data_IF_417795402103
#
_entry.id   IF_417795402103
#
_cell.length_a   1.000
_cell.length_b   1.000
_cell.length_c   1.000
_cell.angle_alpha   90.00
_cell.angle_beta   90.00
_cell.angle_gamma   90.00
#
_symmetry.space_group_name_H-M   'P 1'
#
loop_
_entity.id
_entity.type
_entity.pdbx_description
1 polymer ?
#
# COMPACT_ATOMS: atom_id res chain seq x y z
N UNK A 1 -21.07 -18.84 -1.07
CA UNK A 1 -19.39 -18.73 -1.04
C UNK A 1 -19.01 -17.92 -0.54
N UNK A 2 -17.96 -17.51 0.40
CA UNK A 2 -17.59 -16.07 0.78
C UNK A 2 -16.57 -15.99 0.25
N UNK A 3 -16.16 -14.89 -0.57
CA UNK A 3 -15.44 -15.07 -1.73
C UNK A 3 -13.84 -14.53 -0.39
N UNK A 4 -12.73 -15.48 -0.97
CA UNK A 4 -11.51 -15.27 -0.16
C UNK A 4 -11.20 -14.35 0.12
N UNK A 5 -11.30 -12.88 -1.15
CA UNK A 5 -10.79 -12.28 -1.16
C UNK A 5 -11.27 -11.13 0.38
N UNK A 6 -12.73 -11.62 0.18
CA UNK A 6 -13.72 -10.39 1.25
C UNK A 6 -13.14 -11.22 2.00
N UNK A 7 -12.53 -12.27 2.72
CA UNK A 7 -12.06 -12.48 4.07
C UNK A 7 -11.01 -12.30 4.35
N UNK A 8 -9.68 -11.91 3.71
CA UNK A 8 -8.46 -11.63 3.95
C UNK A 8 -8.75 -9.60 4.29
N UNK A 9 -9.49 -9.27 3.71
CA UNK A 9 -9.77 -7.63 3.83
C UNK A 9 -10.45 -7.85 5.27
N UNK A 10 -11.40 -8.05 5.26
CA UNK A 10 -11.94 -8.49 6.73
C UNK A 10 -10.98 -8.44 7.67
N UNK A 11 -9.97 -9.76 7.56
CA UNK A 11 -9.36 -10.08 8.53
C UNK A 11 -8.09 -8.57 9.14
N UNK A 12 -7.57 -8.20 7.89
CA UNK A 12 -6.46 -7.31 8.08
C UNK A 12 -7.59 -5.77 8.46
N UNK A 13 -8.65 -5.66 8.23
CA UNK A 13 -9.54 -4.68 8.41
C UNK A 13 -9.68 -4.81 10.29
N UNK A 14 -9.85 -6.67 10.80
CA UNK A 14 -9.93 -6.68 12.03
C UNK A 14 -8.26 -6.94 13.11
N UNK A 15 -7.63 -6.31 12.73
CA UNK A 15 -6.63 -6.06 12.89
C UNK A 15 -5.68 -4.82 13.44
N UNK A 16 -6.50 -3.82 12.20
CA UNK A 16 -6.59 -2.40 12.61
C UNK A 16 -7.71 -1.88 13.58
N UNK A 17 -6.73 -1.14 14.72
CA UNK A 17 -7.53 -0.60 15.95
C UNK A 17 -8.80 -0.17 15.29
N UNK A 18 -9.72 -0.71 15.45
CA UNK A 18 -11.07 -0.43 14.78
C UNK A 18 -11.67 1.22 14.94
N UNK A 19 -10.87 2.11 15.81
CA UNK A 19 -11.21 3.61 16.07
C UNK A 19 -10.54 4.78 15.48
N UNK A 20 -8.91 3.57 14.93
CA UNK A 20 -8.46 4.18 14.35
C UNK A 20 -8.87 4.49 12.62
N UNK A 21 -8.69 5.73 12.15
CA UNK A 21 -9.03 5.97 10.62
C UNK A 21 -8.54 5.70 9.83
N UNK A 22 -8.69 4.30 8.99
CA UNK A 22 -7.67 4.06 7.34
C UNK A 22 -7.49 4.59 6.44
N UNK A 23 -6.52 5.02 5.55
CA UNK A 23 -6.08 5.31 4.43
C UNK A 23 -7.06 4.55 3.33
N UNK A 24 -7.46 4.93 2.59
CA UNK A 24 -8.32 4.61 1.13
C UNK A 24 -8.22 3.49 0.38
N UNK A 25 -6.64 3.15 0.91
CA UNK A 25 -6.10 1.64 0.22
C UNK A 25 -4.94 1.08 1.17
N UNK A 26 -5.54 0.24 2.57
CA UNK A 26 -4.80 0.03 3.33
C UNK A 26 -4.30 -1.66 3.46
N UNK A 27 -4.45 -2.09 1.56
CA UNK A 27 -3.82 -3.49 1.68
C UNK A 27 -3.33 -3.20 0.08
N UNK A 28 -2.30 -4.40 -0.36
CA UNK A 28 -1.82 -4.34 -1.58
C UNK A 28 -2.65 -4.84 -2.62
N UNK A 29 -3.29 -5.51 -2.02
CA UNK A 29 -4.60 -5.98 -2.58
C UNK A 29 -5.82 -6.00 -3.73
N UNK A 30 -5.80 -4.26 -3.32
CA UNK A 30 -6.94 -3.14 -3.92
C UNK A 30 -6.57 -3.45 -5.56
N UNK A 31 -7.42 -3.42 -6.25
CA UNK A 31 -7.83 -3.55 -7.70
C UNK A 31 -6.66 -2.69 -7.99
N UNK A 32 -6.91 -1.01 -7.79
CA UNK A 32 -6.44 0.41 -8.49
C UNK A 32 -4.62 -0.06 -7.87
N UNK A 33 -4.76 0.03 -6.98
CA UNK A 33 -2.95 -0.67 -6.27
C UNK A 33 -2.58 -1.90 -7.06
N UNK A 34 -2.56 -2.66 -7.32
CA UNK A 34 -2.60 -3.76 -8.33
C UNK A 34 -2.07 -3.23 -9.68
N UNK A 35 -3.46 -2.25 -10.18
CA UNK A 35 -3.16 -1.83 -11.53
C UNK A 35 -1.56 -1.30 -11.42
N UNK A 36 -1.56 -0.11 -10.74
CA UNK A 36 -0.67 0.67 -10.60
C UNK A 36 0.70 0.42 -10.60
N UNK A 37 0.69 -0.79 -9.73
CA UNK A 37 1.82 -1.81 -9.57
C UNK A 37 2.71 -2.32 -10.61
N UNK A 38 1.20 -2.70 -11.97
CA UNK A 38 1.97 -3.62 -13.02
C UNK A 38 2.35 -2.59 -13.63
N UNK A 39 1.93 -1.18 -13.66
CA UNK A 39 2.10 0.09 -14.69
C UNK A 39 3.66 0.78 -14.37
N UNK A 40 3.76 0.76 -12.92
CA UNK A 40 5.03 1.05 -12.66
C UNK A 40 6.01 -0.19 -12.72
N UNK A 41 5.76 -1.36 -12.96
CA UNK A 41 6.68 -2.53 -13.44
C UNK A 41 6.75 -2.40 -15.05
N UNK A 42 6.21 -2.15 -15.28
CA UNK A 42 5.91 -1.85 -17.15
C UNK A 42 6.59 -0.43 -17.43
N UNK A 43 6.66 0.15 -16.39
CA UNK A 43 7.57 1.61 -16.75
C UNK A 43 9.01 1.03 -16.75
N UNK A 44 9.48 0.98 -15.33
CA UNK A 44 10.17 0.51 -14.42
C UNK A 44 11.16 -0.46 -15.58
N UNK A 45 10.87 -1.02 -16.64
CA UNK A 45 11.83 -1.94 -17.70
C UNK A 45 11.19 -2.71 -18.66
N UNK A 46 9.87 -1.60 -19.36
CA UNK A 46 9.35 -2.01 -20.68
C UNK A 46 8.79 -3.61 -20.72
N UNK A 47 8.51 -3.64 -21.82
CA UNK A 47 8.07 -5.53 -22.23
C UNK A 47 9.16 -6.51 -22.41
N UNK A 48 10.33 -6.21 -22.14
CA UNK A 48 11.58 -6.91 -22.59
C UNK A 48 12.11 -7.63 -21.16
N UNK A 49 12.44 -8.50 -21.37
CA UNK A 49 13.42 -9.96 -21.20
C UNK A 49 14.06 -10.06 -19.59
N UNK A 50 13.81 -9.10 -19.03
CA UNK A 50 14.40 -8.62 -17.73
C UNK A 50 14.66 -9.71 -16.02
N UNK A 51 13.20 -11.03 -16.21
CA UNK A 51 13.10 -11.62 -15.55
C UNK A 51 14.40 -12.61 -15.01
N UNK A 52 15.74 -12.51 -15.22
CA UNK A 52 16.49 -13.04 -14.22
C UNK A 52 17.55 -12.27 -13.59
N UNK A 53 17.53 -11.04 -13.81
CA UNK A 53 18.62 -10.25 -12.65
C UNK A 53 17.88 -9.27 -11.65
N UNK A 54 16.59 -8.83 -11.80
CA UNK A 54 15.96 -8.32 -10.58
C UNK A 54 14.64 -9.24 -9.95
N UNK A 55 14.78 -10.45 -9.73
CA UNK A 55 14.40 -11.14 -9.02
C UNK A 55 13.86 -10.51 -7.45
N UNK A 56 13.43 -9.34 -7.54
CA UNK A 56 13.43 -8.29 -6.80
C UNK A 56 12.27 -8.63 -5.66
N UNK A 57 11.56 -9.21 -5.04
CA UNK A 57 10.86 -9.24 -4.25
C UNK A 57 9.34 -9.16 -4.74
N UNK A 58 8.50 -10.16 -5.18
CA UNK A 58 7.05 -9.99 -5.54
C UNK A 58 6.55 -8.90 -4.89
N UNK A 59 6.43 -8.11 -3.77
CA UNK A 59 5.64 -7.42 -2.92
C UNK A 59 6.23 -6.09 -3.71
N UNK A 60 7.29 -5.49 -4.16
CA UNK A 60 8.36 -4.19 -4.10
C UNK A 60 6.83 -3.11 -4.77
N UNK A 61 6.64 -3.74 -5.73
CA UNK A 61 5.42 -2.74 -6.75
C UNK A 61 4.21 -2.48 -5.93
N UNK A 62 3.75 -3.47 -5.59
CA UNK A 62 2.86 -3.28 -4.74
C UNK A 62 2.65 -2.49 -3.33
N UNK A 63 4.14 -2.31 -2.45
CA UNK A 63 3.90 -1.51 -1.57
C UNK A 63 4.27 -0.18 -2.20
N UNK A 64 4.75 -0.03 -3.11
CA UNK A 64 5.12 1.18 -3.63
C UNK A 64 4.00 2.06 -4.18
N UNK A 65 3.14 0.74 -4.92
CA UNK A 65 1.52 1.78 -5.38
C UNK A 65 0.77 2.18 -4.36
N UNK A 66 0.82 0.77 -3.10
CA UNK A 66 -0.21 1.80 -1.99
C UNK A 66 0.28 2.76 -1.64
N UNK A 67 1.65 3.27 -1.77
CA UNK A 67 1.88 4.24 -0.27
C UNK A 67 2.01 5.84 -1.47
N UNK A 68 2.16 5.45 -3.00
CA UNK A 68 1.85 6.81 -4.08
C UNK A 68 0.15 7.07 -3.95
N UNK A 69 -0.78 6.07 -4.25
CA UNK A 69 -2.25 6.37 -3.67
C UNK A 69 -2.44 7.16 -2.45
N UNK A 70 -1.88 6.00 -1.48
CA UNK A 70 -2.51 6.60 0.05
C UNK A 70 -1.78 8.20 0.14
N UNK A 71 -0.34 8.66 -0.55
CA UNK A 71 0.18 9.57 -0.65
C UNK A 71 -0.94 10.50 -1.11
N UNK A 72 -1.31 10.60 -2.55
CA UNK A 72 -2.30 11.31 -2.96
C UNK A 72 -3.97 11.78 -1.97
N UNK A 73 -3.80 10.59 -1.66
CA UNK A 73 -5.11 10.89 -0.44
C UNK A 73 -5.21 11.63 0.60
N UNK A 74 -3.94 12.11 0.78
CA UNK A 74 -2.96 12.51 2.33
C UNK A 74 -2.77 12.12 3.39
N UNK A 75 -2.58 10.84 3.09
CA UNK A 75 -2.15 9.31 4.02
C UNK A 75 -0.49 8.62 3.98
N UNK A 76 -0.05 8.73 5.10
CA UNK A 76 1.17 8.45 5.01
C UNK A 76 1.80 7.18 5.95
N UNK A 77 2.82 6.62 5.52
CA UNK A 77 3.36 5.40 6.58
C UNK A 77 4.13 6.17 7.04
N UNK A 78 3.63 5.93 8.89
CA UNK A 78 4.83 6.29 9.83
C UNK A 78 5.23 5.49 10.23
N UNK A 79 6.96 5.64 9.60
CA UNK A 79 7.80 4.35 9.89
C UNK A 79 8.11 4.07 12.00
N UNK A 80 7.93 4.74 12.44
CA UNK A 80 8.39 4.97 13.62
C UNK A 80 7.42 4.24 14.31
N UNK A 81 5.99 3.83 14.20
CA UNK A 81 5.00 3.52 14.90
C UNK A 81 4.07 2.58 13.57
N UNK A 82 4.87 1.96 12.57
CA UNK A 82 4.30 1.37 11.31
C UNK A 82 2.97 1.16 11.26
N UNK A 83 2.61 2.21 11.24
CA UNK A 83 1.09 2.70 10.56
C UNK A 83 0.73 4.01 10.10
N UNK A 84 -0.38 3.69 9.20
CA UNK A 84 -0.98 4.74 8.26
C UNK A 84 -1.74 6.28 9.26
N UNK A 85 -1.15 7.01 9.28
CA UNK A 85 -1.99 8.46 9.58
C UNK A 85 -1.90 8.96 8.18
N UNK A 86 -2.56 10.53 9.00
CA UNK A 86 -3.16 11.50 7.78
C UNK A 86 -1.91 12.62 8.02
N UNK A 87 -1.17 13.54 6.94
CA UNK A 87 -0.31 14.18 6.54
C UNK A 87 0.09 15.27 8.05
N UNK A 88 -1.67 15.37 8.17
CA UNK A 88 -1.56 16.54 9.55
C UNK A 88 -1.40 16.04 11.08
N UNK A 89 -1.29 14.45 10.89
CA UNK A 89 -1.22 13.87 12.06
C UNK A 89 0.64 13.45 11.72
N UNK A 90 0.99 13.30 10.89
CA UNK A 90 2.47 13.32 10.87
C UNK A 90 3.06 14.50 11.54
N UNK A 91 3.00 15.98 10.80
CA UNK A 91 3.79 17.03 11.01
C UNK A 91 2.72 17.46 12.24
N UNK A 92 2.40 17.21 12.97
CA UNK A 92 1.66 17.29 14.52
C UNK A 92 3.29 16.55 15.31
N UNK A 93 3.22 15.45 14.94
CA UNK A 93 4.13 14.63 15.88
C UNK A 93 5.76 15.27 15.72
N UNK A 94 5.91 15.85 14.59
CA UNK A 94 7.36 16.09 14.50
C UNK A 94 8.16 17.58 15.08
N UNK A 95 6.86 18.17 15.52
CA UNK A 95 7.29 19.44 16.30
C UNK A 95 7.17 19.00 17.77
N UNK A 96 6.94 17.97 18.24
CA UNK A 96 6.90 17.66 19.59
C UNK A 96 7.74 16.85 19.88
#
# INVERSE_FOLDING_TARGET
MSDPNETLQQAITRTLDPDRPQPPYPTTEHHTVKALAKDLNGLAFGEQDWHQNFRTADPYYGNLAQAILNAQAGWVFDMASHVWVTKQERDARSVG
#
